data_IF_003632659849
#
_entry.id   IF_003632659849
#
_cell.length_a   1.000
_cell.length_b   1.000
_cell.length_c   1.000
_cell.angle_alpha   90.00
_cell.angle_beta   90.00
_cell.angle_gamma   90.00
#
_symmetry.space_group_name_H-M   'P 1'
#
loop_
_entity.id
_entity.type
_entity.pdbx_description
1 polymer ?
#
# COMPACT_ATOMS: atom_id res chain seq x y z
N UNK A 1 -11.77 -10.85 2.41
CA UNK A 1 -10.23 -11.58 2.53
C UNK A 1 -10.57 -12.77 2.37
N UNK A 2 -10.14 -13.17 1.06
CA UNK A 2 -10.47 -14.67 -0.06
C UNK A 2 -9.99 -15.94 0.67
N UNK A 3 -8.75 -15.76 0.87
CA UNK A 3 -7.88 -16.21 1.59
C UNK A 3 -6.79 -15.70 2.71
N UNK A 4 -6.54 -17.00 3.72
CA UNK A 4 -5.37 -16.83 4.65
C UNK A 4 -3.91 -16.23 4.49
N UNK A 5 -3.01 -15.38 4.89
CA UNK A 5 -1.90 -15.32 3.96
C UNK A 5 -0.66 -16.64 4.21
N UNK A 6 -1.02 -17.46 4.75
CA UNK A 6 -0.48 -18.97 4.84
C UNK A 6 -1.01 -19.69 3.41
N UNK A 7 -2.40 -19.20 3.19
CA UNK A 7 -2.61 -20.11 2.11
C UNK A 7 -2.37 -19.27 1.05
N UNK A 8 -2.14 -18.24 0.79
CA UNK A 8 -1.63 -17.30 -0.54
C UNK A 8 0.08 -18.05 -0.58
N UNK A 9 0.69 -18.22 0.63
CA UNK A 9 2.38 -18.65 -0.07
C UNK A 9 2.11 -20.40 -0.37
N UNK A 10 1.40 -20.99 0.43
CA UNK A 10 1.23 -21.79 -0.35
C UNK A 10 0.13 -22.34 -1.74
N UNK A 11 -0.43 -21.29 -2.09
CA UNK A 11 -1.31 -21.27 -3.41
C UNK A 11 0.49 -21.20 -4.12
N UNK A 12 1.23 -19.96 -4.07
CA UNK A 12 2.79 -19.26 -4.99
C UNK A 12 3.37 -20.77 -5.01
N UNK A 13 3.24 -21.77 -4.14
CA UNK A 13 4.30 -22.65 -3.67
C UNK A 13 3.72 -23.71 -5.06
N UNK A 14 2.34 -23.97 -4.98
CA UNK A 14 1.67 -25.21 -6.08
C UNK A 14 1.47 -24.32 -7.04
N UNK A 15 2.47 -23.16 -7.94
CA UNK A 15 2.02 -22.75 -9.07
C UNK A 15 1.10 -21.76 -9.44
N UNK A 16 -0.56 -21.86 -8.64
CA UNK A 16 -1.45 -21.18 -8.46
C UNK A 16 -1.46 -19.60 -8.95
N UNK A 17 -0.61 -18.94 -9.55
CA UNK A 17 -0.43 -17.73 -9.92
C UNK A 17 -1.53 -16.33 -10.36
N UNK A 18 -2.62 -17.09 -11.44
CA UNK A 18 -3.24 -16.57 -11.59
C UNK A 18 -4.58 -16.24 -10.42
N UNK A 19 -5.09 -17.85 -9.68
CA UNK A 19 -5.87 -17.17 -8.64
C UNK A 19 -5.26 -16.11 -7.34
N UNK A 20 -3.50 -16.61 -7.42
CA UNK A 20 -3.36 -15.73 -6.30
C UNK A 20 -2.89 -13.93 -6.44
N UNK A 21 -2.82 -13.42 -7.52
CA UNK A 21 -2.68 -12.32 -7.98
C UNK A 21 -4.11 -11.74 -8.73
N UNK A 22 -5.30 -12.39 -8.53
CA UNK A 22 -6.40 -11.80 -8.45
C UNK A 22 -7.06 -11.94 -7.15
N UNK A 23 -6.43 -12.24 -6.29
CA UNK A 23 -6.90 -12.36 -4.71
C UNK A 23 -7.21 -10.89 -4.27
N UNK A 24 -8.62 -10.56 -3.58
CA UNK A 24 -8.23 -9.38 -2.77
C UNK A 24 -7.42 -9.22 -1.67
N UNK A 25 -6.90 -10.71 -1.02
CA UNK A 25 -6.13 -10.55 0.53
C UNK A 25 -4.99 -9.62 -0.41
N UNK A 26 -4.13 -9.86 -1.16
CA UNK A 26 -2.72 -9.16 -1.69
C UNK A 26 -3.11 -8.25 -1.37
N UNK A 27 -3.95 -7.42 -1.97
CA UNK A 27 -4.47 -6.04 -1.73
C UNK A 27 -5.20 -5.65 -0.12
N UNK A 28 -5.89 -5.94 0.53
CA UNK A 28 -5.77 -5.93 1.89
C UNK A 28 -4.93 -6.29 3.15
N UNK A 29 -3.52 -6.67 2.44
CA UNK A 29 -2.31 -6.83 3.20
C UNK A 29 -1.89 -5.19 3.91
N UNK A 30 -1.99 -4.74 4.80
CA UNK A 30 -1.42 -3.72 5.33
C UNK A 30 -0.12 -3.93 5.48
N UNK A 31 0.69 -4.80 5.03
CA UNK A 31 2.22 -5.02 5.30
C UNK A 31 2.59 -4.55 6.79
N UNK A 32 2.01 -5.29 7.75
CA UNK A 32 2.15 -5.01 9.17
C UNK A 32 3.01 -5.74 9.67
N UNK A 33 4.04 -6.68 9.28
CA UNK A 33 4.96 -7.72 8.90
C UNK A 33 4.61 -8.48 10.71
N UNK A 34 3.40 -8.55 11.02
CA UNK A 34 3.21 -9.14 12.15
C UNK A 34 2.97 -11.00 11.56
N UNK A 35 2.80 -11.43 10.27
CA UNK A 35 2.86 -12.71 9.90
C UNK A 35 4.14 -13.22 9.99
N UNK A 36 5.57 -12.13 9.02
CA UNK A 36 6.57 -12.54 8.88
C UNK A 36 7.14 -12.45 10.76
N UNK A 37 7.06 -12.15 11.06
CA UNK A 37 7.65 -12.19 12.44
C UNK A 37 7.00 -12.98 13.78
N UNK A 38 6.14 -14.33 13.33
CA UNK A 38 5.82 -14.87 13.95
C UNK A 38 5.50 -16.07 13.22
N UNK A 39 6.30 -16.42 12.12
CA UNK A 39 6.22 -17.48 11.19
C UNK A 39 7.68 -18.38 11.74
N UNK A 40 7.32 -19.68 11.99
CA UNK A 40 8.31 -20.80 12.74
C UNK A 40 9.13 -21.03 11.35
N UNK A 41 8.96 -20.62 10.24
CA UNK A 41 9.59 -21.15 8.74
C UNK A 41 10.79 -20.16 8.46
N UNK A 42 10.33 -18.48 9.33
CA UNK A 42 11.10 -17.62 8.88
C UNK A 42 10.71 -16.90 7.13
N UNK A 43 9.44 -17.20 6.90
CA UNK A 43 9.37 -16.61 5.66
C UNK A 43 8.90 -15.44 5.69
N UNK A 44 9.42 -14.34 4.66
CA UNK A 44 9.12 -13.41 4.83
C UNK A 44 7.78 -12.89 4.13
N UNK A 45 6.42 -13.43 4.81
CA UNK A 45 5.20 -13.39 4.25
C UNK A 45 4.47 -11.68 3.99
N UNK A 46 4.87 -10.82 4.50
CA UNK A 46 4.84 -9.55 4.20
C UNK A 46 5.52 -8.84 2.60
N UNK A 47 6.63 -9.50 2.69
CA UNK A 47 7.43 -9.08 1.64
C UNK A 47 6.85 -9.73 0.11
N UNK A 48 6.17 -10.72 0.55
CA UNK A 48 5.75 -12.11 -0.43
C UNK A 48 4.61 -11.20 -0.94
N UNK A 49 3.83 -10.69 -0.13
CA UNK A 49 2.32 -10.11 -0.29
C UNK A 49 2.37 -8.79 -0.98
N UNK A 50 3.95 -8.07 -0.64
CA UNK A 50 4.04 -6.65 -1.42
C UNK A 50 4.92 -7.29 -3.20
N UNK A 51 5.36 -7.49 -3.17
CA UNK A 51 5.74 -8.85 -4.04
C UNK A 51 4.47 -8.88 -5.51
N UNK A 52 3.45 -10.08 -4.50
CA UNK A 52 2.30 -10.35 -5.52
C UNK A 52 1.63 -8.55 -5.72
N UNK A 53 1.41 -8.06 -5.09
CA UNK A 53 0.38 -6.34 -5.27
C UNK A 53 1.54 -5.75 -6.78
N UNK A 54 2.40 -5.68 -6.48
CA UNK A 54 3.71 -5.42 -7.86
C UNK A 54 3.31 -6.06 -8.98
N UNK A 55 3.15 -7.37 -8.62
CA UNK A 55 2.81 -8.18 -9.96
C UNK A 55 1.80 -8.07 -10.74
N UNK A 56 1.04 -8.45 -9.27
CA UNK A 56 -0.69 -7.60 -10.63
C UNK A 56 -1.06 -6.53 -11.14
N UNK A 57 -0.22 -5.47 -10.43
CA UNK A 57 -0.33 -4.14 -11.44
C UNK A 57 0.84 -4.44 -12.90
N UNK A 58 2.05 -5.12 -12.79
CA UNK A 58 3.01 -4.89 -13.93
C UNK A 58 2.14 -5.92 -14.76
N UNK A 59 1.34 -6.67 -14.43
CA UNK A 59 0.83 -7.54 -15.66
C UNK A 59 -0.48 -6.87 -15.81
N UNK A 60 -1.07 -5.88 -15.17
CA UNK A 60 -2.33 -5.37 -15.65
C UNK A 60 -3.18 -5.73 -15.23
N UNK A 61 -3.34 -6.53 -14.20
CA UNK A 61 -4.80 -7.50 -13.64
C UNK A 61 -5.57 -6.77 -12.85
N UNK A 62 -6.60 -6.58 -13.09
CA UNK A 62 -7.49 -5.74 -12.49
C UNK A 62 -7.45 -5.74 -11.19
N UNK A 63 -7.57 -5.18 -10.33
CA UNK A 63 -7.64 -4.95 -8.66
C UNK A 63 -9.18 -4.94 -7.68
N UNK A 64 -9.50 -6.37 -7.57
CA UNK A 64 -10.69 -6.59 -6.81
C UNK A 64 -11.30 -5.09 -5.71
N UNK A 65 -10.00 -4.69 -5.68
CA UNK A 65 -10.53 -3.66 -4.63
C UNK A 65 -9.32 -2.27 -5.30
N UNK A 66 -10.48 -1.68 -5.88
CA UNK A 66 -10.34 -0.41 -6.66
C UNK A 66 -9.92 0.64 -5.83
N UNK A 67 -10.49 0.93 -4.60
CA UNK A 67 -9.93 2.28 -3.20
C UNK A 67 -8.90 1.79 -2.69
N UNK A 68 -8.35 1.00 -2.81
CA UNK A 68 -7.61 0.00 -2.21
C UNK A 68 -5.98 0.46 -3.22
N UNK A 69 -6.14 -0.24 -4.42
CA UNK A 69 -5.21 -0.14 -4.83
C UNK A 69 -4.98 2.14 -5.28
N UNK A 70 -6.39 2.56 -5.52
CA UNK A 70 -6.01 3.91 -5.72
C UNK A 70 -4.79 4.66 -4.61
N UNK A 71 -5.58 3.93 -3.08
CA UNK A 71 -4.71 4.40 -2.02
C UNK A 71 -3.06 3.95 -2.23
N UNK A 72 -2.96 2.82 -2.51
CA UNK A 72 -1.71 2.46 -2.59
C UNK A 72 -1.09 3.71 -3.80
N UNK A 73 -1.16 3.63 -5.06
CA UNK A 73 -0.52 4.25 -6.18
C UNK A 73 -0.94 6.27 -5.61
N UNK A 74 -1.31 6.35 -5.16
CA UNK A 74 -1.10 8.27 -4.47
C UNK A 74 -0.22 8.07 -3.21
N UNK A 75 -0.45 7.07 -2.24
CA UNK A 75 0.55 6.64 -1.30
C UNK A 75 2.33 6.52 -1.71
N UNK A 76 2.15 5.66 -3.00
CA UNK A 76 3.78 5.74 -3.42
C UNK A 76 3.91 6.42 -4.10
N UNK A 77 3.68 7.29 -4.93
CA UNK A 77 3.65 8.61 -5.68
C UNK A 77 3.73 9.28 -5.21
N UNK A 78 3.46 9.53 -3.71
CA UNK A 78 4.10 10.89 -2.33
C UNK A 78 5.44 10.90 -2.31
N UNK A 79 5.60 9.02 -1.93
CA UNK A 79 6.78 8.72 -1.77
C UNK A 79 7.69 9.24 -2.54
N UNK A 80 7.61 8.36 -3.53
CA UNK A 80 8.46 8.74 -4.93
C UNK A 80 8.29 10.24 -4.96
N UNK A 81 7.78 11.04 -5.11
CA UNK A 81 7.90 12.59 -4.82
C UNK A 81 8.70 13.11 -4.31
N UNK A 82 8.49 12.91 -2.38
CA UNK A 82 8.53 13.34 -1.50
C UNK A 82 9.54 13.24 -0.91
N UNK A 83 10.39 11.59 -0.54
CA UNK A 83 10.75 11.16 -0.19
C UNK A 83 9.98 10.54 0.99
N UNK A 84 8.76 11.20 1.55
CA UNK A 84 8.35 10.58 3.05
C UNK A 84 6.41 11.15 3.17
N UNK A 85 6.05 10.06 3.35
CA UNK A 85 4.66 10.25 3.50
C UNK A 85 3.90 11.73 4.10
N UNK A 86 3.10 12.55 3.69
CA UNK A 86 2.46 13.41 4.15
C UNK A 86 1.11 13.02 4.27
N UNK A 87 0.28 12.70 5.64
CA UNK A 87 -0.95 12.60 5.69
C UNK A 87 -1.64 13.64 5.03
N UNK A 88 -1.58 14.74 5.54
CA UNK A 88 -3.45 15.91 4.32
C UNK A 88 -2.78 15.70 3.02
N UNK A 89 -1.66 15.51 2.57
CA UNK A 89 -1.68 15.24 1.07
C UNK A 89 -2.12 14.20 0.47
N UNK A 90 -1.75 12.86 1.25
CA UNK A 90 -2.34 11.66 0.64
C UNK A 90 -4.17 11.59 1.08
N UNK A 91 -4.72 12.26 2.26
CA UNK A 91 -5.93 12.24 2.40
C UNK A 91 -6.97 13.25 1.42
N UNK A 92 -6.09 14.21 0.90
CA UNK A 92 -6.42 15.06 0.01
C UNK A 92 -6.60 14.93 -1.51
N UNK A 93 -5.48 14.14 -1.82
CA UNK A 93 -5.67 13.11 -3.34
C UNK A 93 -6.63 12.26 -3.18
N UNK A 94 -6.66 11.53 -1.64
CA UNK A 94 -7.23 9.99 -1.75
C UNK A 94 -8.58 10.95 -2.28
N UNK A 95 -9.41 11.63 -1.70
CA UNK A 95 -10.49 12.22 -1.94
C UNK A 95 -10.93 12.89 -2.59
N UNK A 96 -9.77 13.81 -3.59
CA UNK A 96 -10.09 13.91 -4.83
C UNK A 96 -10.42 13.04 -5.66
N UNK A 97 -9.82 11.80 -5.80
CA UNK A 97 -10.21 10.79 -6.74
C UNK A 97 -10.79 9.71 -6.45
N UNK A 98 -11.57 9.92 -5.08
CA UNK A 98 -12.31 8.62 -5.17
C UNK A 98 -14.15 9.79 -4.77
N UNK A 99 -13.49 10.87 -5.02
CA UNK A 99 -14.78 11.75 -4.98
C UNK A 99 -15.45 11.56 -3.55
N UNK A 100 -15.02 11.35 -2.32
CA UNK A 100 -15.67 10.98 -0.75
C UNK A 100 -15.37 12.36 -0.35
N UNK A 101 -15.52 13.65 -0.57
CA UNK A 101 -15.20 14.73 0.36
C UNK A 101 -15.76 14.64 1.76
N UNK A 102 -16.79 14.20 1.80
CA UNK A 102 -17.20 14.60 3.39
C UNK A 102 -17.44 13.16 4.66
N UNK A 103 -17.19 11.96 3.80
CA UNK A 103 -17.02 11.00 4.71
C UNK A 103 -15.98 10.73 6.05
N UNK A 104 -15.09 11.55 6.16
CA UNK A 104 -14.38 11.26 6.83
C UNK A 104 -14.05 13.02 8.05
N UNK A 105 -15.38 13.72 7.80
CA UNK A 105 -15.09 15.10 8.66
C UNK A 105 -15.12 14.57 10.19
N UNK A 106 -15.96 14.00 10.51
CA UNK A 106 -15.56 13.70 12.11
C UNK A 106 -14.20 13.52 12.47
N UNK A 107 -13.89 12.81 11.90
CA UNK A 107 -12.22 12.31 12.40
C UNK A 107 -11.48 13.21 12.45
N UNK A 108 -11.77 14.20 11.08
CA UNK A 108 -11.06 15.15 10.40
C UNK A 108 -10.90 16.27 11.66
N UNK A 109 -12.42 16.46 12.21
CA UNK A 109 -12.35 17.50 13.26
C UNK A 109 -11.69 17.01 14.72
N UNK A 110 -12.03 15.59 14.77
CA UNK A 110 -10.79 15.39 16.27
C UNK A 110 -9.78 15.25 15.88
N UNK A 111 -8.93 14.93 14.90
CA UNK A 111 -7.67 15.28 14.78
C UNK A 111 -6.88 16.47 15.09
N UNK A 112 -7.74 17.51 14.29
CA UNK A 112 -7.39 18.59 14.38
C UNK A 112 -8.09 20.05 15.77
N UNK A 113 -8.98 18.95 16.61
CA UNK A 113 -9.25 19.45 18.08
C UNK A 113 -7.60 18.96 18.57
N UNK A 114 -7.35 18.12 18.44
CA UNK A 114 -6.04 17.35 18.89
C UNK A 114 -4.44 17.43 18.73
N UNK A 115 -4.51 19.02 17.68
CA UNK A 115 -3.71 19.32 16.62
C UNK A 115 -2.15 18.07 15.88
N UNK A 116 -3.10 16.93 15.86
CA UNK A 116 -2.52 15.98 15.09
C UNK A 116 -2.21 15.84 13.90
N UNK A 117 -2.98 17.34 12.77
CA UNK A 117 -2.76 17.12 11.63
C UNK A 117 -1.37 17.98 11.32
N UNK A 118 -0.05 17.38 10.92
CA UNK A 118 1.31 18.61 10.85
C UNK A 118 1.39 18.66 9.21
N UNK A 119 1.49 19.73 9.29
CA UNK A 119 1.91 20.25 8.08
C UNK A 119 3.50 19.77 7.36
N UNK A 120 3.53 18.35 6.21
CA UNK A 120 4.64 18.31 6.24
C UNK A 120 6.26 18.92 5.88
N UNK A 121 7.35 19.08 6.56
CA UNK A 121 8.07 20.00 5.90
C UNK A 121 9.73 19.23 5.35
N UNK A 122 10.34 19.91 4.29
CA UNK A 122 10.89 19.63 3.23
C UNK A 122 12.08 18.01 4.03
N UNK A 123 11.73 17.50 3.33
CA UNK A 123 12.45 16.08 3.47
C UNK A 123 13.71 16.06 2.84
N UNK A 124 15.04 16.05 3.56
CA UNK A 124 16.54 15.92 3.17
C UNK A 124 16.44 14.43 2.70
N UNK A 125 16.92 14.31 1.18
CA UNK A 125 17.85 12.95 1.01
C UNK A 125 16.47 12.32 0.08
N UNK A 126 15.22 13.45 -0.24
CA UNK A 126 14.14 12.76 -1.56
C UNK A 126 14.80 12.41 -2.49
N UNK A 127 15.63 12.40 -2.84
CA UNK A 127 15.67 12.39 -4.14
C UNK A 127 16.79 11.26 -4.35
N UNK A 128 17.47 10.23 -3.12
CA UNK A 128 17.93 9.35 -3.33
C UNK A 128 16.87 8.32 -3.16
N UNK A 129 15.53 8.64 -2.00
CA UNK A 129 14.51 7.90 -2.06
C UNK A 129 14.51 7.99 -3.48
N UNK A 130 13.85 8.92 -4.09
CA UNK A 130 13.31 8.65 -5.52
C UNK A 130 13.90 7.65 -6.35
N UNK A 131 15.45 7.70 -6.20
CA UNK A 131 16.70 6.44 -7.12
C UNK A 131 16.19 5.51 -6.65
N UNK A 132 15.90 4.65 -5.27
CA UNK A 132 15.37 3.47 -4.95
C UNK A 132 14.62 3.35 -5.34
N UNK A 133 13.20 4.02 -5.02
CA UNK A 133 12.23 3.58 -5.91
C UNK A 133 12.33 3.32 -7.70
N UNK A 134 12.31 4.19 -8.16
CA UNK A 134 12.52 4.54 -9.43
C UNK A 134 13.57 2.82 -9.46
N UNK A 135 14.63 2.24 -9.14
CA UNK A 135 15.00 1.22 -8.98
C UNK A 135 14.23 0.07 -8.91
N UNK A 136 13.72 -0.04 -7.66
CA UNK A 136 13.25 -1.36 -6.86
C UNK A 136 11.65 -1.28 -6.50
N UNK A 137 11.30 -0.16 -6.32
CA UNK A 137 10.01 0.03 -6.51
C UNK A 137 9.05 -0.02 -7.71
N UNK A 138 7.45 0.26 -7.08
CA UNK A 138 6.37 0.13 -7.91
C UNK A 138 7.02 0.59 -9.33
N UNK A 139 6.13 0.28 -10.45
CA UNK A 139 6.18 1.37 -11.84
C UNK A 139 5.41 1.74 -11.98
N UNK A 140 5.12 2.94 -11.16
CA UNK A 140 3.48 3.65 -10.91
C UNK A 140 3.85 4.76 -12.53
#
# INVERSE_FOLDING_TARGET
>A
MDYNPTQIIRMCALGMEDEVLKSRTIWMCSSCVTCTTRCPMEIDVAGVMDILKEMAVERGIECPEPNTKRFHDIFMGIVRARGRMNEPMLFGHYKLRTKSFMDDMEIGKEMMKKMKIKYSPKVKGHKEVRKIIDKAGPKI
#
